data_IF_305507923822
#
_entry.id   IF_305507923822
#
_cell.length_a   1.000
_cell.length_b   1.000
_cell.length_c   1.000
_cell.angle_alpha   90.00
_cell.angle_beta   90.00
_cell.angle_gamma   90.00
#
_symmetry.space_group_name_H-M   'P 1'
#
loop_
_entity.id
_entity.type
_entity.pdbx_description
1 polymer ?
#
# COMPACT_ATOMS: atom_id res chain seq x y z
N UNK A 1 15.03 -17.90 -24.76
CA UNK A 1 14.64 -16.61 -24.84
C UNK A 1 13.01 -15.93 -25.11
N UNK A 2 12.80 -15.99 -24.05
CA UNK A 2 11.13 -15.15 -24.05
C UNK A 2 11.51 -13.45 -24.78
N UNK A 3 11.27 -13.12 -25.82
CA UNK A 3 10.93 -11.88 -26.09
C UNK A 3 10.06 -11.26 -25.47
N UNK A 4 9.91 -10.11 -24.91
CA UNK A 4 8.44 -9.76 -24.24
C UNK A 4 8.54 -8.46 -25.39
N UNK A 5 7.78 -7.86 -26.19
CA UNK A 5 7.54 -6.66 -27.31
C UNK A 5 6.43 -6.24 -26.23
N UNK A 6 6.71 -4.92 -25.43
CA UNK A 6 5.63 -4.36 -25.12
C UNK A 6 5.17 -3.24 -26.34
N UNK A 7 4.11 -3.65 -26.70
CA UNK A 7 3.01 -2.65 -27.62
C UNK A 7 2.50 -1.56 -26.64
N UNK A 8 3.11 -0.38 -26.91
CA UNK A 8 3.02 0.91 -26.47
C UNK A 8 1.61 1.39 -27.35
N UNK A 9 0.54 0.71 -27.52
CA UNK A 9 -0.82 1.58 -27.89
C UNK A 9 -2.08 1.03 -27.00
N UNK A 10 -2.47 2.00 -25.94
CA UNK A 10 -3.09 2.00 -25.26
C UNK A 10 -2.94 4.00 -24.44
N UNK A 11 -3.40 4.81 -24.87
CA UNK A 11 -4.30 5.95 -24.46
C UNK A 11 -4.48 5.80 -23.49
N UNK A 12 -3.86 6.77 -22.79
CA UNK A 12 -3.59 6.95 -20.91
C UNK A 12 -4.87 7.52 -20.40
N UNK A 13 -6.18 6.71 -20.51
CA UNK A 13 -7.04 7.07 -20.20
C UNK A 13 -7.90 5.95 -19.67
N UNK A 14 -7.45 4.87 -19.22
CA UNK A 14 -8.45 3.88 -18.53
C UNK A 14 -6.99 2.75 -17.57
N UNK A 15 -5.92 3.56 -17.26
CA UNK A 15 -5.45 3.34 -16.10
C UNK A 15 -5.83 3.00 -15.00
N UNK A 16 -6.64 1.76 -14.57
CA UNK A 16 -7.63 1.49 -13.26
C UNK A 16 -6.40 1.48 -12.45
N UNK A 17 -5.24 2.45 -12.21
CA UNK A 17 -3.96 2.88 -10.96
C UNK A 17 -4.87 2.14 -10.07
N UNK A 18 -4.41 0.88 -9.41
CA UNK A 18 -4.77 0.41 -8.31
C UNK A 18 -4.42 0.95 -7.30
N UNK A 19 -5.11 1.78 -6.46
CA UNK A 19 -4.32 2.91 -5.27
C UNK A 19 -3.73 1.46 -4.27
N UNK A 20 -2.47 2.17 -4.12
CA UNK A 20 -1.62 1.21 -3.05
C UNK A 20 -1.34 2.51 -2.04
N UNK A 21 -1.51 2.03 -0.86
CA UNK A 21 -1.74 2.80 0.49
C UNK A 21 -0.40 3.22 0.45
N UNK A 22 0.25 4.62 0.77
CA UNK A 22 0.95 4.88 1.06
C UNK A 22 1.01 5.43 1.95
N UNK A 23 2.17 4.95 2.89
CA UNK A 23 2.50 5.37 4.48
C UNK A 23 3.62 6.39 4.50
N UNK A 24 3.08 7.44 5.54
CA UNK A 24 4.09 8.66 5.67
C UNK A 24 3.88 9.35 6.94
N UNK A 25 5.10 10.72 7.03
CA UNK A 25 4.47 11.32 8.00
C UNK A 25 4.05 12.26 6.91
N UNK A 26 2.66 12.97 7.60
CA UNK A 26 2.18 14.18 6.71
C UNK A 26 2.28 15.30 7.80
N UNK A 27 2.22 16.53 7.63
CA UNK A 27 2.46 17.60 7.89
C UNK A 27 1.96 18.67 7.22
N UNK A 28 1.14 19.65 7.88
CA UNK A 28 0.73 20.87 7.30
C UNK A 28 1.03 22.50 8.01
N UNK A 29 1.79 23.12 7.22
CA UNK A 29 2.84 24.23 7.90
C UNK A 29 2.56 25.62 6.49
N UNK A 30 2.07 26.45 6.75
CA UNK A 30 1.98 27.94 5.99
C UNK A 30 1.43 27.48 4.83
N UNK A 31 0.35 26.87 4.59
CA UNK A 31 -0.88 26.82 3.93
C UNK A 31 -0.30 25.48 2.44
N UNK A 32 0.87 24.70 3.44
CA UNK A 32 1.26 23.67 2.41
C UNK A 32 1.21 22.23 3.14
N UNK A 33 0.82 21.35 2.23
CA UNK A 33 0.95 19.83 2.66
C UNK A 33 2.17 19.36 2.74
N UNK A 34 3.03 18.79 3.51
CA UNK A 34 4.13 17.77 2.89
C UNK A 34 3.65 16.42 3.51
N UNK A 35 4.01 15.41 2.48
CA UNK A 35 3.92 13.77 2.97
C UNK A 35 5.43 13.26 2.70
N UNK A 36 5.59 12.44 3.71
CA UNK A 36 6.89 12.09 3.49
C UNK A 36 7.16 10.45 3.99
N UNK A 37 7.42 9.97 2.48
CA UNK A 37 7.14 8.53 2.54
C UNK A 37 7.94 7.40 3.18
N UNK A 38 7.46 6.57 4.10
CA UNK A 38 8.14 5.72 4.92
C UNK A 38 9.03 4.91 4.59
N UNK A 39 8.63 3.89 3.28
CA UNK A 39 9.51 3.26 2.88
C UNK A 39 10.98 3.73 1.93
N UNK A 40 10.65 4.73 1.19
CA UNK A 40 11.48 5.82 0.33
C UNK A 40 12.32 6.89 1.32
N UNK A 41 11.73 7.58 2.04
CA UNK A 41 12.08 8.35 2.85
C UNK A 41 12.13 9.45 2.16
N UNK A 42 11.14 10.13 0.57
CA UNK A 42 11.51 10.66 0.21
C UNK A 42 10.02 11.69 0.28
N UNK A 43 10.01 12.75 0.31
CA UNK A 43 8.84 14.14 0.69
C UNK A 43 8.57 14.41 -0.77
N UNK A 44 6.91 14.59 -0.64
CA UNK A 44 6.29 14.99 -1.72
C UNK A 44 5.57 16.21 -1.32
N UNK A 45 5.49 17.28 -1.72
CA UNK A 45 4.41 18.22 -1.53
C UNK A 45 2.79 17.75 -1.87
N UNK A 46 1.75 18.28 -1.09
CA UNK A 46 0.44 17.70 -1.32
C UNK A 46 -0.27 18.43 -2.14
N UNK A 47 -1.17 18.00 -3.41
CA UNK A 47 -1.90 18.91 -4.02
C UNK A 47 -3.41 18.91 -2.95
N UNK A 48 -3.47 20.18 -3.23
CA UNK A 48 -5.11 20.79 -2.85
C UNK A 48 -6.19 20.56 -3.92
N UNK A 49 -6.23 18.66 -3.93
CA UNK A 49 -7.07 18.33 -4.94
C UNK A 49 -7.33 16.89 -3.93
N UNK A 50 -8.36 16.26 -4.51
CA UNK A 50 -8.67 15.12 -3.79
C UNK A 50 -9.34 15.27 -2.59
N UNK A 51 -9.04 13.92 -1.22
CA UNK A 51 -9.42 14.29 0.11
C UNK A 51 -8.33 15.16 0.81
N UNK A 52 -7.83 15.96 0.09
CA UNK A 52 -6.63 17.15 0.84
C UNK A 52 -7.21 17.92 1.94
N UNK A 53 -8.67 18.53 1.47
CA UNK A 53 -9.43 19.35 2.18
C UNK A 53 -9.19 18.41 4.19
N UNK A 54 -10.13 17.34 3.52
CA UNK A 54 -10.43 16.38 4.63
C UNK A 54 -9.27 16.22 5.63
N UNK A 55 -7.95 15.49 4.65
CA UNK A 55 -6.81 15.23 5.51
C UNK A 55 -6.23 16.42 5.74
N UNK A 56 -6.20 17.93 5.37
CA UNK A 56 -5.85 18.73 6.42
C UNK A 56 -6.64 18.98 7.93
N UNK A 57 -8.15 18.77 7.43
CA UNK A 57 -8.43 19.29 8.40
C UNK A 57 -8.44 18.12 9.74
N UNK A 58 -8.60 16.55 9.57
CA UNK A 58 -8.11 16.03 10.72
C UNK A 58 -6.87 16.24 10.92
N UNK A 59 -5.42 16.33 10.57
CA UNK A 59 -4.22 16.81 11.07
C UNK A 59 -4.33 18.20 12.12
N UNK A 60 -5.18 18.87 11.82
CA UNK A 60 -5.16 20.29 12.45
C UNK A 60 -5.98 19.92 13.43
N UNK A 61 -6.57 19.09 13.97
CA UNK A 61 -7.82 18.82 14.81
C UNK A 61 -6.63 17.76 15.84
N UNK A 62 -5.77 16.90 15.47
CA UNK A 62 -5.00 15.65 15.85
C UNK A 62 -3.95 15.97 16.26
N UNK A 63 -3.03 17.13 15.60
CA UNK A 63 -1.60 17.30 15.99
C UNK A 63 -1.88 18.46 17.50
N UNK A 64 -0.74 18.15 18.47
CA UNK A 64 -0.56 18.99 19.42
C UNK A 64 0.09 20.36 19.19
N UNK A 65 0.78 20.37 18.02
CA UNK A 65 1.76 21.89 17.71
C UNK A 65 1.88 22.22 16.30
N UNK A 66 2.52 23.33 16.09
CA UNK A 66 2.25 23.95 14.85
C UNK A 66 3.75 22.59 14.06
N UNK A 67 3.44 22.19 12.92
CA UNK A 67 4.54 21.35 12.40
C UNK A 67 4.45 20.17 12.82
N UNK A 68 4.20 19.51 13.96
CA UNK A 68 4.07 18.33 14.66
C UNK A 68 3.84 17.38 13.34
N UNK A 69 5.05 15.81 12.88
CA UNK A 69 4.31 15.00 12.01
C UNK A 69 3.38 14.37 12.50
N UNK A 70 2.10 13.89 11.71
CA UNK A 70 1.54 12.71 11.86
C UNK A 70 1.57 11.79 10.90
N UNK A 71 2.02 10.44 11.28
CA UNK A 71 1.65 9.15 10.60
C UNK A 71 0.41 9.24 9.95
N UNK A 72 0.26 8.87 8.50
CA UNK A 72 -0.60 8.89 7.74
C UNK A 72 -0.92 7.75 6.52
N UNK A 73 -1.60 7.24 6.65
CA UNK A 73 -2.12 6.47 5.37
C UNK A 73 -2.92 6.90 4.20
N UNK A 74 -2.43 6.92 3.08
CA UNK A 74 -3.09 7.58 1.77
C UNK A 74 -3.03 6.84 1.05
N UNK A 75 -4.08 6.97 0.19
CA UNK A 75 -4.35 6.68 -1.31
C UNK A 75 -4.71 7.54 -2.48
N UNK A 76 -3.21 7.32 -3.26
CA UNK A 76 -3.38 8.11 -4.28
C UNK A 76 -2.09 8.04 -5.34
N UNK A 77 -1.82 8.88 -6.00
CA UNK A 77 -0.65 8.66 -6.79
C UNK A 77 0.73 10.06 -6.93
N UNK A 78 1.53 9.61 -7.71
CA UNK A 78 2.50 11.32 -7.45
C UNK A 78 2.05 11.88 -9.04
N UNK A 79 2.06 12.78 -9.20
CA UNK A 79 1.83 13.48 -10.29
C UNK A 79 2.88 14.98 -10.57
N UNK A 80 3.58 14.97 -11.36
CA UNK A 80 4.08 16.28 -11.63
C UNK A 80 3.46 17.44 -11.88
N UNK A 81 3.77 18.51 -10.55
CA UNK A 81 2.76 19.94 -10.20
C UNK A 81 3.90 21.06 -10.42
N UNK A 82 3.73 22.21 -10.59
CA UNK A 82 5.03 23.21 -10.25
C UNK A 82 5.05 23.14 -8.43
N UNK A 83 6.17 23.47 -8.58
CA UNK A 83 6.28 23.76 -7.01
C UNK A 83 6.43 25.13 -6.89
N UNK A 84 5.94 25.35 -5.41
CA UNK A 84 5.49 26.37 -4.44
C UNK A 84 6.35 27.57 -4.53
N UNK A 85 7.60 27.25 -4.85
CA UNK A 85 8.66 28.22 -5.32
C UNK A 85 8.48 28.84 -7.11
N UNK A 86 7.97 28.34 -7.57
CA UNK A 86 7.57 28.58 -9.02
C UNK A 86 8.86 28.02 -10.19
N UNK A 87 8.12 27.77 -11.34
CA UNK A 87 9.11 27.43 -12.75
C UNK A 87 9.43 25.65 -12.45
N UNK A 88 9.74 24.87 -12.03
CA UNK A 88 10.45 23.71 -11.48
C UNK A 88 8.70 22.70 -11.56
N UNK A 89 8.78 21.70 -12.36
CA UNK A 89 7.98 20.43 -12.12
C UNK A 89 8.18 19.68 -11.14
N UNK A 90 8.11 19.26 -10.20
CA UNK A 90 8.26 18.41 -8.99
C UNK A 90 7.16 16.85 -8.72
N UNK A 91 7.50 16.00 -8.35
CA UNK A 91 6.88 15.22 -8.19
C UNK A 91 6.00 15.51 -6.76
N UNK A 92 4.54 15.26 -6.88
CA UNK A 92 3.56 15.99 -5.93
C UNK A 92 2.70 14.69 -5.46
N UNK A 93 2.19 14.59 -4.69
CA UNK A 93 1.17 14.08 -3.99
C UNK A 93 -0.19 14.31 -4.34
N UNK A 94 -0.98 13.56 -5.27
CA UNK A 94 -2.81 13.82 -5.36
C UNK A 94 -3.20 13.00 -3.93
N UNK A 95 -4.07 13.21 -2.90
CA UNK A 95 -4.85 12.52 -2.24
C UNK A 95 -5.66 12.31 -2.22
N UNK A 96 -5.73 10.95 -3.26
CA UNK A 96 -7.43 10.58 -3.64
C UNK A 96 -8.59 9.84 -3.00
N UNK A 97 -8.17 9.30 -1.81
CA UNK A 97 -8.59 9.46 -0.35
C UNK A 97 -7.23 8.84 0.85
N UNK A 98 -7.54 9.58 2.23
CA UNK A 98 -6.54 8.69 3.12
C UNK A 98 -7.56 7.87 4.26
N UNK A 99 -6.96 7.05 4.84
CA UNK A 99 -7.69 5.89 5.88
C UNK A 99 -7.55 6.19 7.37
N UNK A 100 -6.21 6.74 7.42
CA UNK A 100 -5.96 7.14 8.99
C UNK A 100 -4.82 8.02 8.79
N UNK A 101 -4.87 8.96 10.03
CA UNK A 101 -3.86 10.05 10.22
C UNK A 101 -4.03 9.90 11.94
N UNK A 102 -2.68 10.06 12.82
CA UNK A 102 -2.89 9.77 14.23
C UNK A 102 -1.19 9.92 14.51
N UNK A 103 -1.29 10.36 15.82
CA UNK A 103 0.22 10.90 16.43
C UNK A 103 1.20 8.80 16.21
N UNK A 104 2.38 9.55 15.79
CA UNK A 104 3.19 8.54 15.52
C UNK A 104 4.43 8.92 14.48
N UNK A 105 5.13 8.21 14.33
CA UNK A 105 6.41 7.89 13.01
C UNK A 105 6.37 7.16 11.86
N UNK A 106 6.97 6.38 10.92
CA UNK A 106 7.49 5.49 10.47
C UNK A 106 7.98 4.22 10.76
N UNK A 107 8.81 4.42 11.88
CA UNK A 107 8.53 3.39 12.67
C UNK A 107 8.05 2.92 13.43
N UNK A 108 6.44 3.79 14.36
CA UNK A 108 5.28 3.35 14.65
C UNK A 108 4.85 1.75 14.25
N UNK A 109 4.90 0.31 14.28
CA UNK A 109 4.45 -0.48 14.20
C UNK A 109 2.81 -0.22 13.72
N UNK A 110 2.25 0.29 13.08
CA UNK A 110 0.57 0.25 12.79
C UNK A 110 0.58 -1.32 13.24
N UNK A 111 -0.26 -1.71 13.90
CA UNK A 111 -0.32 -3.37 14.70
C UNK A 111 0.14 -3.65 13.50
N UNK A 112 1.12 -4.14 13.24
CA UNK A 112 1.32 -5.34 12.16
C UNK A 112 0.91 -6.85 12.55
N UNK A 113 0.08 -6.90 12.05
CA UNK A 113 -0.50 -8.54 12.20
C UNK A 113 0.93 -9.52 12.25
N UNK A 114 1.32 -9.75 12.91
CA UNK A 114 2.48 -10.80 12.47
C UNK A 114 2.61 -11.64 11.47
N UNK A 115 3.02 -11.80 10.41
CA UNK A 115 3.25 -12.05 9.03
C UNK A 115 2.95 -13.37 9.48
N UNK A 116 3.84 -13.48 10.53
CA UNK A 116 4.43 -15.44 10.88
C UNK A 116 3.14 -16.08 11.90
N UNK A 117 2.70 -17.27 11.46
CA UNK A 117 1.91 -18.11 12.12
C UNK A 117 0.54 -17.78 12.34
N UNK A 118 0.32 -16.78 11.75
CA UNK A 118 -1.31 -16.58 11.21
C UNK A 118 -2.18 -16.72 10.02
N UNK A 119 -3.23 -17.27 9.99
CA UNK A 119 -3.96 -17.75 8.82
C UNK A 119 -4.48 -16.70 7.96
N UNK A 120 -3.33 -16.29 6.82
CA UNK A 120 -3.92 -15.11 5.91
C UNK A 120 -5.37 -15.23 4.82
N UNK A 121 -6.42 -15.02 4.87
CA UNK A 121 -7.28 -15.03 3.96
C UNK A 121 -7.32 -14.09 2.67
N UNK A 122 -7.42 -14.94 1.34
CA UNK A 122 -7.44 -13.76 0.27
C UNK A 122 -8.47 -13.36 0.25
N UNK A 123 -9.23 -11.94 0.08
CA UNK A 123 -10.49 -11.41 0.31
C UNK A 123 -10.29 -10.33 -1.56
N UNK A 124 -9.36 -10.88 -1.94
CA UNK A 124 -9.43 -9.66 -3.60
C UNK A 124 -8.04 -10.32 -4.20
N UNK A 125 -8.14 -10.70 -5.82
CA UNK A 125 -7.58 -10.99 -6.69
C UNK A 125 -7.52 -10.67 -8.13
N UNK A 126 -6.61 -10.26 -8.39
CA UNK A 126 -6.71 -9.08 -9.58
C UNK A 126 -7.37 -8.19 -9.54
N UNK A 127 -7.57 -7.47 -8.85
CA UNK A 127 -8.99 -6.50 -8.37
C UNK A 127 -10.65 -6.49 -8.31
N UNK A 128 -10.61 -8.32 -8.15
CA UNK A 128 -12.13 -8.38 -7.71
C UNK A 128 -12.39 -9.21 -6.45
N UNK A 129 -13.15 -8.85 -6.12
CA UNK A 129 -13.30 -9.57 -4.43
C UNK A 129 -13.52 -10.98 -4.97
N UNK A 130 -13.08 -11.66 -3.74
CA UNK A 130 -12.75 -13.67 -3.47
C UNK A 130 -14.28 -13.97 -3.27
N UNK A 131 -15.40 -14.11 -4.16
CA UNK A 131 -16.47 -14.79 -3.61
C UNK A 131 -16.72 -16.26 -3.86
N UNK A 132 -17.11 -16.66 -2.42
CA UNK A 132 -16.94 -17.97 -2.09
C UNK A 132 -18.18 -18.49 -2.47
N UNK A 133 -18.67 -19.70 -2.92
CA UNK A 133 -19.90 -20.86 -2.84
C UNK A 133 -20.34 -21.04 -1.52
N UNK A 134 -21.14 -21.49 -1.14
CA UNK A 134 -21.69 -21.95 0.32
C UNK A 134 -20.71 -23.11 0.19
N UNK A 135 -20.06 -23.60 1.02
CA UNK A 135 -19.62 -25.21 1.85
C UNK A 135 -17.66 -24.72 1.07
N UNK A 136 -17.64 -24.01 0.41
CA UNK A 136 -16.21 -23.58 -0.30
C UNK A 136 -15.29 -23.26 1.02
N UNK A 137 -14.00 -23.40 1.07
CA UNK A 137 -13.18 -23.13 2.46
C UNK A 137 -12.34 -22.39 1.30
N UNK A 138 -12.39 -20.87 2.50
CA UNK A 138 -11.70 -20.07 1.85
C UNK A 138 -10.19 -19.92 1.49
N UNK A 139 -10.06 -19.44 0.32
CA UNK A 139 -8.18 -19.65 -0.32
C UNK A 139 -7.31 -18.72 0.76
N UNK A 140 -6.49 -19.49 1.18
CA UNK A 140 -5.78 -18.82 2.17
C UNK A 140 -3.82 -19.39 2.43
N UNK A 141 -3.34 -18.66 2.86
CA UNK A 141 -1.98 -19.05 3.35
C UNK A 141 -1.45 -18.81 4.88
N UNK A 142 -0.47 -19.42 5.70
CA UNK A 142 0.35 -19.42 6.56
C UNK A 142 1.64 -19.22 6.37
N UNK A 143 2.10 -18.23 7.01
CA UNK A 143 3.63 -18.34 6.85
C UNK A 143 4.15 -18.85 8.15
N UNK A 144 4.87 -19.24 8.09
CA UNK A 144 5.53 -20.67 9.40
C UNK A 144 6.59 -19.91 9.82
N UNK A 145 6.84 -19.35 11.33
CA UNK A 145 7.79 -19.00 11.55
C UNK A 145 9.32 -19.68 11.85
N UNK A 146 9.04 -21.03 11.90
CA UNK A 146 9.89 -21.75 12.73
C UNK A 146 10.84 -22.30 11.47
N UNK A 147 10.30 -22.59 10.34
CA UNK A 147 11.23 -23.30 8.66
C UNK A 147 11.08 -22.21 7.81
N UNK A 148 10.66 -21.26 7.64
CA UNK A 148 10.22 -20.23 6.17
C UNK A 148 9.04 -20.94 5.08
N UNK A 149 8.49 -21.94 5.69
CA UNK A 149 7.86 -22.23 4.94
C UNK A 149 6.64 -21.58 4.64
N UNK A 150 5.62 -22.11 3.66
CA UNK A 150 3.54 -21.68 3.51
C UNK A 150 3.42 -23.06 4.12
N UNK A 151 2.14 -23.17 3.46
CA UNK A 151 1.30 -24.04 3.78
C UNK A 151 -0.28 -23.20 3.61
N UNK A 152 -1.35 -23.73 2.86
CA UNK A 152 -2.65 -23.42 2.64
C UNK A 152 -3.21 -23.53 1.42
N UNK A 153 -4.19 -23.51 0.98
CA UNK A 153 -4.91 -23.50 0.42
C UNK A 153 -6.02 -22.91 -0.65
N UNK A 154 -5.54 -23.00 -1.97
CA UNK A 154 -6.15 -22.02 -3.24
C UNK A 154 -7.79 -22.44 -3.29
N UNK A 155 -8.40 -23.01 -2.21
CA UNK A 155 -9.84 -23.28 -2.14
C UNK A 155 -10.03 -25.15 -2.57
N UNK A 156 -9.50 -25.32 -3.56
CA UNK A 156 -9.79 -27.02 -3.68
C UNK A 156 -8.74 -27.80 -3.43
N UNK A 157 -7.40 -27.15 -3.49
CA UNK A 157 -5.48 -27.73 -3.91
C UNK A 157 -4.98 -26.87 -2.56
N UNK A 158 -4.20 -28.22 -1.87
CA UNK A 158 -3.46 -27.80 -0.80
C UNK A 158 -2.29 -27.27 -1.47
N UNK A 159 -1.89 -25.99 -0.95
CA UNK A 159 -0.65 -25.40 -1.38
C UNK A 159 0.78 -25.81 -0.14
N UNK A 160 1.86 -25.78 -0.52
CA UNK A 160 3.19 -25.76 0.16
C UNK A 160 4.30 -25.37 -0.28
N UNK A 161 5.06 -24.33 0.46
CA UNK A 161 6.04 -23.85 -0.25
C UNK A 161 7.45 -23.27 0.34
N UNK A 162 8.03 -22.40 0.10
CA UNK A 162 9.15 -21.66 1.01
C UNK A 162 8.97 -20.16 0.84
N UNK A 163 9.19 -19.28 1.95
CA UNK A 163 9.21 -18.41 1.35
C UNK A 163 10.45 -17.27 2.11
N UNK A 164 10.66 -16.54 1.81
CA UNK A 164 11.55 -14.98 2.54
C UNK A 164 10.95 -13.83 2.51
N UNK A 165 10.88 -13.07 4.01
CA UNK A 165 10.45 -12.25 4.36
C UNK A 165 11.42 -11.03 4.65
N UNK A 166 10.87 -10.11 4.02
CA UNK A 166 12.27 -8.77 4.63
C UNK A 166 11.22 -7.97 4.92
N UNK A 167 11.38 -6.79 5.59
CA UNK A 167 10.34 -5.45 6.48
C UNK A 167 9.90 -4.77 4.93
N UNK A 168 10.00 -5.80 3.46
CA UNK A 168 8.97 -4.30 2.70
C UNK A 168 8.45 -5.48 1.71
N UNK A 169 9.38 -7.02 1.88
CA UNK A 169 8.75 -7.85 0.21
C UNK A 169 8.80 -9.42 1.06
N UNK A 170 7.95 -10.13 -0.16
CA UNK A 170 7.52 -11.48 0.96
C UNK A 170 8.00 -11.83 -1.41
N UNK A 171 9.19 -13.06 -1.11
CA UNK A 171 9.30 -13.74 -1.95
C UNK A 171 8.93 -15.41 -1.63
N UNK A 172 8.28 -15.70 -2.37
CA UNK A 172 7.40 -17.39 -2.34
C UNK A 172 8.03 -18.16 -3.73
N UNK A 173 8.47 -19.13 -2.91
CA UNK A 173 9.82 -19.86 -3.57
C UNK A 173 8.84 -21.32 -3.40
N UNK A 174 9.51 -22.19 -4.96
CA UNK A 174 9.05 -23.76 -4.75
C UNK A 174 7.91 -24.05 -4.17
N UNK A 175 6.50 -23.43 -4.84
CA UNK A 175 4.99 -23.83 -5.00
C UNK A 175 4.73 -24.62 -5.53
N UNK A 176 3.92 -25.61 -4.36
CA UNK A 176 3.33 -27.11 -5.28
C UNK A 176 2.21 -26.99 -4.70
N UNK A 177 1.83 -27.20 -5.56
CA UNK A 177 -0.21 -28.10 -4.94
C UNK A 177 -0.65 -29.20 -5.48
N UNK A 178 -1.53 -29.63 -4.77
CA UNK A 178 -1.90 -31.29 -4.44
C UNK A 178 -2.45 -30.93 -6.39
N UNK A 179 -2.99 -32.32 -6.81
CA UNK A 179 -3.82 -32.66 -8.14
C UNK A 179 -5.52 -32.82 -7.39
N UNK A 180 -6.46 -32.68 -7.44
CA UNK A 180 -7.24 -33.49 -7.05
C UNK A 180 -8.10 -33.81 -9.12
#
# INVERSE_FOLDING_TARGET
NLNYHLNRTQTADSLDLKLFPLRGQYVYLADAGLFSECVSGLSFPVLEQGDNIKLEREYLERRNEPGQALLATVYGHLKLAPSMEGGRLVPSLLPLRYEHIALGNCSTRLHSANLKDQFWTLVQLNGKPVVLPENQRAPGLTFHADNNRLSGSGGCNQLVGAYTASQRFIDINMLAATRM
#
